data_IF_713507589886
#
_entry.id   IF_713507589886
#
_cell.length_a   1.000
_cell.length_b   1.000
_cell.length_c   1.000
_cell.angle_alpha   90.00
_cell.angle_beta   90.00
_cell.angle_gamma   90.00
#
_symmetry.space_group_name_H-M   'P 1'
#
loop_
_entity.id
_entity.type
_entity.pdbx_description
1 polymer ?
#
# COMPACT_ATOMS: atom_id res chain seq x y z
N UNK A 1 6.77 50.76 -28.90
CA UNK A 1 7.43 50.87 -30.11
C UNK A 1 8.13 49.82 -30.89
N UNK A 2 7.97 49.16 -31.51
CA UNK A 2 7.15 48.89 -32.61
C UNK A 2 8.79 48.69 -33.39
N UNK A 3 9.64 48.00 -33.91
CA UNK A 3 10.10 47.69 -35.46
C UNK A 3 11.19 46.83 -35.67
N UNK A 4 10.51 45.70 -36.20
CA UNK A 4 11.28 45.60 -37.54
C UNK A 4 12.76 45.01 -37.29
N UNK A 5 12.87 43.93 -37.97
CA UNK A 5 13.29 43.51 -39.62
C UNK A 5 13.43 42.21 -40.03
N UNK A 6 12.19 42.15 -40.96
CA UNK A 6 12.13 41.00 -41.65
C UNK A 6 13.07 40.65 -42.92
N UNK A 7 13.37 38.99 -43.27
CA UNK A 7 14.13 38.87 -44.19
C UNK A 7 15.66 38.97 -44.34
N UNK A 8 16.00 38.15 -44.58
CA UNK A 8 17.14 37.45 -45.97
C UNK A 8 16.90 36.25 -46.56
N UNK A 9 16.94 36.03 -47.80
CA UNK A 9 16.43 34.77 -48.60
C UNK A 9 17.88 34.84 -49.50
N UNK A 10 18.56 33.24 -48.86
CA UNK A 10 19.50 32.83 -49.80
C UNK A 10 19.53 31.20 -49.74
N UNK A 11 18.95 30.45 -50.80
CA UNK A 11 19.60 29.70 -51.45
C UNK A 11 20.22 28.94 -51.43
N UNK A 12 19.98 27.71 -52.06
CA UNK A 12 19.96 26.39 -52.19
C UNK A 12 21.50 25.42 -52.27
N UNK A 13 21.75 24.45 -51.78
CA UNK A 13 22.53 23.65 -52.71
C UNK A 13 23.08 22.28 -51.45
N UNK A 14 22.55 21.08 -51.47
CA UNK A 14 23.30 19.38 -51.68
C UNK A 14 23.76 19.61 -50.29
N UNK A 15 23.13 18.33 -49.44
CA UNK A 15 23.95 16.98 -48.99
C UNK A 15 22.91 16.15 -48.31
N UNK A 16 21.88 14.83 -49.07
CA UNK A 16 21.54 14.44 -48.12
C UNK A 16 22.35 13.53 -47.78
N UNK A 17 22.99 12.68 -46.55
CA UNK A 17 22.92 11.53 -46.29
C UNK A 17 22.19 10.96 -46.31
N UNK A 18 21.61 9.51 -47.15
CA UNK A 18 21.27 8.57 -46.71
C UNK A 18 20.79 7.39 -45.49
N UNK A 19 20.10 8.14 -44.72
CA UNK A 19 19.78 7.46 -43.50
C UNK A 19 18.69 5.73 -43.86
N UNK A 20 19.26 4.89 -43.69
CA UNK A 20 18.82 3.69 -44.24
C UNK A 20 17.72 3.75 -43.36
N UNK A 21 16.58 3.22 -43.35
CA UNK A 21 15.47 3.06 -43.43
C UNK A 21 15.68 1.56 -42.37
N UNK A 22 15.69 1.72 -40.93
CA UNK A 22 15.13 0.76 -40.17
C UNK A 22 14.08 0.99 -39.54
N UNK A 23 13.32 0.14 -40.23
CA UNK A 23 11.63 -0.43 -39.51
C UNK A 23 10.68 0.12 -38.34
N UNK A 24 9.73 1.11 -38.89
CA UNK A 24 9.79 1.77 -37.44
C UNK A 24 8.47 0.45 -36.21
N UNK A 25 8.90 -0.41 -35.83
CA UNK A 25 7.87 -1.25 -35.31
C UNK A 25 8.51 -2.56 -34.57
N UNK A 26 9.03 -2.31 -33.64
CA UNK A 26 9.23 -3.21 -32.41
C UNK A 26 8.83 -2.19 -30.97
N UNK A 27 7.49 -1.78 -30.45
CA UNK A 27 7.53 -1.62 -29.31
C UNK A 27 8.10 -2.59 -27.80
N UNK A 28 9.35 -1.91 -27.35
CA UNK A 28 9.71 -2.05 -26.63
C UNK A 28 9.28 -3.55 -25.42
N UNK A 29 9.97 -4.55 -25.48
CA UNK A 29 9.26 -5.65 -24.53
C UNK A 29 9.00 -5.20 -23.47
N UNK A 30 6.85 -5.19 -23.62
CA UNK A 30 6.41 -4.97 -22.44
C UNK A 30 7.15 -5.37 -21.01
N UNK A 31 7.46 -4.67 -20.18
CA UNK A 31 8.28 -5.18 -18.35
C UNK A 31 6.93 -6.33 -17.90
N UNK A 32 7.15 -7.39 -18.18
CA UNK A 32 6.49 -8.31 -17.18
C UNK A 32 5.57 -7.49 -16.18
N UNK A 33 4.58 -7.54 -16.16
CA UNK A 33 3.97 -7.67 -15.16
C UNK A 33 3.52 -8.08 -14.03
N UNK A 34 4.96 -7.83 -13.06
CA UNK A 34 4.67 -8.26 -11.71
C UNK A 34 4.32 -6.55 -11.34
N UNK A 35 3.22 -6.90 -10.64
CA UNK A 35 2.59 -5.95 -9.29
C UNK A 35 3.52 -5.00 -9.21
N UNK A 36 3.82 -3.74 -9.85
CA UNK A 36 5.07 -2.38 -9.15
C UNK A 36 4.34 -2.67 -7.86
N UNK A 37 4.97 -2.41 -6.80
CA UNK A 37 4.56 -1.74 -5.40
C UNK A 37 4.25 -0.24 -5.97
N UNK A 38 3.27 0.07 -6.60
CA UNK A 38 2.50 1.57 -6.91
C UNK A 38 3.13 2.14 -5.90
N UNK A 39 3.17 3.26 -5.52
CA UNK A 39 3.09 4.40 -4.40
C UNK A 39 1.80 3.95 -3.60
N UNK A 40 1.92 3.49 -2.57
CA UNK A 40 1.03 2.79 -1.31
C UNK A 40 -0.01 4.11 -1.15
N UNK A 41 -1.03 4.05 -2.67
CA UNK A 41 -1.74 5.02 -2.71
C UNK A 41 -2.89 4.87 -1.07
N UNK A 42 -3.26 5.75 -0.56
CA UNK A 42 -3.80 6.07 0.19
C UNK A 42 -5.21 5.26 1.03
N UNK A 43 -5.38 3.74 0.40
CA UNK A 43 -6.36 3.34 0.48
C UNK A 43 -6.46 1.92 1.32
N UNK A 44 -6.07 1.96 2.40
CA UNK A 44 -6.41 1.13 3.42
C UNK A 44 -6.07 1.23 4.48
N UNK A 45 -6.60 2.90 5.05
CA UNK A 45 -7.30 2.73 5.99
C UNK A 45 -9.06 2.49 6.36
N UNK A 46 -8.66 1.13 6.22
CA UNK A 46 -10.02 0.25 6.34
C UNK A 46 -10.78 0.75 7.63
N UNK A 47 -11.66 1.36 7.55
CA UNK A 47 -12.81 1.96 9.04
C UNK A 47 -12.31 0.51 9.81
N UNK A 48 -11.75 0.84 11.36
CA UNK A 48 -10.81 0.35 11.90
C UNK A 48 -11.42 -0.70 12.18
N UNK A 49 -10.34 -2.03 11.73
CA UNK A 49 -11.19 -3.19 11.38
C UNK A 49 -11.31 -3.97 12.72
N UNK A 50 -11.25 -3.09 13.77
CA UNK A 50 -11.16 -3.88 15.21
C UNK A 50 -13.00 -3.76 15.39
N UNK A 51 -14.21 -2.97 14.63
CA UNK A 51 -14.92 -2.47 14.92
C UNK A 51 -15.69 -3.32 14.23
N UNK A 52 -15.50 -3.74 12.91
CA UNK A 52 -16.43 -4.64 12.16
C UNK A 52 -16.14 -5.91 11.88
N UNK A 53 -14.93 -6.04 12.86
CA UNK A 53 -14.53 -7.47 13.39
C UNK A 53 -15.43 -7.91 14.68
N UNK A 54 -15.74 -7.03 15.26
CA UNK A 54 -16.61 -7.54 16.60
C UNK A 54 -17.99 -7.65 16.11
N UNK A 55 -18.45 -7.05 15.09
CA UNK A 55 -20.10 -7.47 14.37
C UNK A 55 -20.17 -9.12 14.49
N UNK A 56 -21.19 -9.41 14.41
CA UNK A 56 -21.81 -10.91 14.25
C UNK A 56 -21.82 -10.89 12.34
N UNK A 57 -21.94 -12.29 11.79
CA UNK A 57 -22.25 -12.27 10.45
C UNK A 57 -23.59 -11.65 9.97
N UNK A 58 -24.22 -11.79 10.98
CA UNK A 58 -25.60 -11.17 10.63
C UNK A 58 -25.39 -10.03 10.80
N UNK A 59 -25.57 -9.33 11.61
CA UNK A 59 -25.21 -7.67 11.74
C UNK A 59 -24.11 -7.15 10.16
N UNK A 60 -23.67 -7.98 9.92
CA UNK A 60 -22.30 -8.00 8.53
C UNK A 60 -23.16 -7.67 6.96
N UNK A 61 -23.98 -9.29 7.24
CA UNK A 61 -24.75 -9.55 6.18
C UNK A 61 -26.08 -8.36 6.38
N UNK A 62 -26.79 -8.00 7.27
CA UNK A 62 -27.72 -6.78 7.30
C UNK A 62 -26.78 -5.49 7.01
N UNK A 63 -26.05 -4.60 6.93
CA UNK A 63 -25.21 -4.01 6.99
C UNK A 63 -25.15 -3.66 4.95
N UNK A 64 -24.37 -4.89 4.82
CA UNK A 64 -24.42 -5.41 3.05
C UNK A 64 -25.21 -5.02 2.25
N UNK A 65 -26.24 -5.44 2.91
CA UNK A 65 -27.74 -5.76 1.75
C UNK A 65 -28.28 -3.79 2.49
N UNK A 66 -28.33 -3.15 3.21
CA UNK A 66 -28.68 -1.75 3.38
C UNK A 66 -28.00 -1.20 2.65
N UNK A 67 -26.37 -1.54 2.27
CA UNK A 67 -25.59 -0.79 1.30
C UNK A 67 -25.63 -0.97 0.19
N UNK A 68 -25.77 -2.53 -0.56
CA UNK A 68 -26.51 -2.69 -2.16
C UNK A 68 -28.03 -2.13 -2.34
N UNK A 69 -29.05 -2.13 -1.26
CA UNK A 69 -30.09 -1.00 -1.38
C UNK A 69 -29.91 0.51 -1.90
N UNK A 70 -29.02 0.82 -1.29
CA UNK A 70 -28.72 2.50 -1.23
C UNK A 70 -28.99 3.44 -0.34
N UNK A 71 -30.01 2.52 1.15
CA UNK A 71 -30.57 3.33 1.68
C UNK A 71 -29.72 3.44 3.24
N UNK A 72 -29.32 4.90 2.50
CA UNK A 72 -28.41 5.41 3.39
C UNK A 72 -28.71 5.90 4.92
N UNK A 73 -30.06 6.76 5.30
CA UNK A 73 -30.43 7.27 6.05
C UNK A 73 -30.35 5.53 7.18
N UNK A 74 -30.72 4.28 6.78
CA UNK A 74 -31.12 3.14 7.31
C UNK A 74 -29.74 2.71 7.84
N UNK A 75 -29.05 2.77 6.71
CA UNK A 75 -27.36 2.66 7.02
C UNK A 75 -26.83 3.19 8.04
N UNK A 76 -27.33 4.41 8.19
CA UNK A 76 -26.77 5.18 9.32
C UNK A 76 -27.34 4.88 10.58
N UNK A 77 -28.89 4.82 10.39
CA UNK A 77 -29.03 4.22 12.09
C UNK A 77 -28.38 3.32 12.53
N UNK A 78 -28.53 1.48 11.59
CA UNK A 78 -27.90 0.89 12.06
C UNK A 78 -26.35 0.69 12.87
N UNK A 79 -25.84 1.55 11.41
CA UNK A 79 -24.62 1.33 12.03
C UNK A 79 -24.19 2.47 13.37
N UNK A 80 -24.96 3.45 13.37
CA UNK A 80 -24.92 4.28 14.73
C UNK A 80 -25.02 3.25 16.07
N UNK A 81 -25.96 2.89 16.20
CA UNK A 81 -26.43 1.46 17.06
C UNK A 81 -25.71 0.35 16.93
N UNK A 82 -25.09 0.15 16.37
CA UNK A 82 -23.74 -1.33 16.34
C UNK A 82 -22.50 -0.37 16.94
N UNK A 83 -22.11 0.81 16.20
CA UNK A 83 -21.32 1.89 17.19
C UNK A 83 -21.57 1.85 18.66
N UNK A 84 -22.92 2.22 18.75
CA UNK A 84 -22.77 1.99 20.51
C UNK A 84 -22.83 1.06 21.30
N UNK A 85 -23.33 -0.28 20.90
CA UNK A 85 -23.02 -1.32 21.11
C UNK A 85 -22.04 -1.67 21.24
N UNK A 86 -20.60 -1.45 20.53
CA UNK A 86 -19.58 -2.23 20.55
C UNK A 86 -18.62 -0.64 20.77
N UNK A 87 -18.92 -0.13 21.47
CA UNK A 87 -18.49 1.34 21.81
C UNK A 87 -17.16 0.59 22.93
N UNK A 88 -16.01 1.48 23.02
CA UNK A 88 -15.34 0.90 24.37
C UNK A 88 -16.11 0.98 26.06
N UNK A 89 -16.39 0.15 26.52
CA UNK A 89 -16.50 0.40 28.06
C UNK A 89 -16.04 2.11 28.65
N UNK A 90 -15.18 2.07 28.50
CA UNK A 90 -14.39 3.43 28.97
C UNK A 90 -15.20 4.57 28.45
N UNK A 91 -16.00 4.73 27.08
CA UNK A 91 -16.30 5.65 26.66
C UNK A 91 -18.15 5.63 27.11
N UNK A 92 -18.57 4.86 27.24
CA UNK A 92 -19.87 4.46 28.05
C UNK A 92 -19.58 5.01 29.83
N UNK A 93 -18.76 4.47 30.36
CA UNK A 93 -18.45 4.95 31.61
C UNK A 93 -18.41 6.71 31.99
N UNK A 94 -17.37 7.43 30.80
CA UNK A 94 -17.65 8.61 30.22
C UNK A 94 -18.97 9.37 29.81
N UNK A 95 -19.54 8.64 29.13
CA UNK A 95 -21.21 8.87 28.87
C UNK A 95 -22.16 9.32 30.26
N UNK A 96 -21.76 8.50 31.09
CA UNK A 96 -22.80 8.17 32.33
C UNK A 96 -22.07 9.26 33.24
N UNK A 97 -20.95 8.87 33.36
CA UNK A 97 -20.32 10.38 34.35
C UNK A 97 -20.65 11.79 33.90
N UNK A 98 -20.45 12.23 32.52
CA UNK A 98 -21.68 13.53 32.19
C UNK A 98 -22.67 13.48 32.07
N UNK A 99 -23.58 12.02 32.15
CA UNK A 99 -25.27 12.29 32.80
C UNK A 99 -25.31 12.76 33.80
N UNK A 100 -24.19 12.31 34.90
CA UNK A 100 -24.29 12.25 36.43
C UNK A 100 -23.85 14.03 36.62
N UNK A 101 -22.83 14.14 36.01
CA UNK A 101 -22.37 15.97 36.26
C UNK A 101 -24.24 16.77 35.63
N UNK A 102 -24.73 16.86 34.77
CA UNK A 102 -25.46 17.31 34.48
C UNK A 102 -26.52 17.08 35.78
N UNK A 103 -26.86 16.11 35.96
CA UNK A 103 -28.16 15.59 36.69
C UNK A 103 -28.25 15.94 38.45
N UNK A 104 -26.65 16.33 38.61
CA UNK A 104 -26.09 17.10 40.28
C UNK A 104 -26.02 18.12 40.54
N UNK A 105 -26.67 18.72 41.53
CA UNK A 105 -26.53 20.32 41.49
C UNK A 105 -25.87 20.70 42.82
N UNK A 106 -25.15 19.56 43.67
CA UNK A 106 -24.07 19.91 44.52
C UNK A 106 -22.78 20.30 43.73
N UNK A 107 -21.82 21.37 43.91
CA UNK A 107 -20.70 21.62 43.51
C UNK A 107 -19.84 20.80 44.06
N UNK A 108 -19.53 20.20 45.17
CA UNK A 108 -18.37 19.54 45.74
C UNK A 108 -18.91 17.70 44.88
N UNK A 109 -19.85 17.56 44.64
CA UNK A 109 -20.34 16.32 43.70
C UNK A 109 -19.46 16.71 42.68
N UNK A 110 -20.04 17.73 41.80
CA UNK A 110 -19.72 17.89 40.59
C UNK A 110 -18.21 18.39 40.13
N UNK A 111 -17.28 18.17 41.25
CA UNK A 111 -16.05 18.57 41.25
C UNK A 111 -15.41 17.07 41.15
N UNK A 112 -16.00 16.50 42.24
CA UNK A 112 -15.73 15.08 42.45
C UNK A 112 -16.01 14.07 40.86
N UNK A 113 -16.92 14.33 40.22
CA UNK A 113 -17.17 13.48 39.19
C UNK A 113 -16.50 14.37 37.93
N UNK A 114 -16.50 15.63 37.74
CA UNK A 114 -15.00 16.37 36.73
C UNK A 114 -13.86 15.31 36.93
N UNK A 115 -13.51 15.35 38.51
CA UNK A 115 -11.98 14.75 38.11
C UNK A 115 -11.74 13.25 37.70
N UNK A 116 -13.09 12.62 38.27
CA UNK A 116 -13.59 11.15 37.36
C UNK A 116 -13.30 11.15 35.75
N UNK A 117 -14.02 12.16 35.30
CA UNK A 117 -13.71 12.57 33.76
C UNK A 117 -12.61 12.44 33.32
N UNK A 118 -11.71 13.92 33.76
CA UNK A 118 -10.81 13.75 33.34
C UNK A 118 -9.87 13.06 33.86
N UNK A 119 -9.81 11.89 34.78
CA UNK A 119 -8.86 10.88 34.63
C UNK A 119 -9.18 9.85 33.92
N UNK A 120 -10.27 9.44 33.61
CA UNK A 120 -10.59 8.26 32.60
C UNK A 120 -10.65 8.95 31.16
N UNK A 121 -10.87 10.43 30.80
CA UNK A 121 -10.45 11.08 29.63
C UNK A 121 -8.77 10.79 29.27
N UNK A 122 -8.20 11.00 30.19
CA UNK A 122 -6.65 10.70 30.57
C UNK A 122 -5.84 9.69 29.57
N UNK A 123 -6.69 8.44 30.22
CA UNK A 123 -6.41 6.99 30.14
C UNK A 123 -7.13 6.52 28.81
N UNK A 124 -8.36 7.24 28.05
CA UNK A 124 -8.63 6.97 26.80
C UNK A 124 -7.35 7.58 25.94
N UNK A 125 -7.20 8.86 26.19
CA UNK A 125 -6.24 9.61 25.25
C UNK A 125 -4.84 8.34 24.96
N UNK A 126 -4.39 8.24 26.64
CA UNK A 126 -2.87 7.22 26.50
C UNK A 126 -3.11 6.05 25.54
N UNK A 127 -4.58 5.26 25.88
CA UNK A 127 -4.59 3.82 25.29
C UNK A 127 -4.07 4.24 23.26
N UNK A 128 -4.55 5.57 23.11
CA UNK A 128 -4.94 5.65 22.14
C UNK A 128 -3.52 6.35 21.21
N UNK A 129 -2.93 6.84 21.91
CA UNK A 129 -1.26 6.81 21.84
C UNK A 129 -0.84 5.88 21.69
N UNK A 130 -0.50 4.90 22.39
CA UNK A 130 0.13 4.04 22.73
C UNK A 130 -0.41 2.90 21.29
N UNK A 131 -1.45 2.65 21.47
CA UNK A 131 -2.14 2.14 19.53
C UNK A 131 -1.23 2.97 18.51
N UNK A 132 -1.21 4.50 18.39
CA UNK A 132 -0.85 4.84 17.37
C UNK A 132 0.44 4.74 16.84
N UNK A 133 1.55 4.89 18.27
CA UNK A 133 2.81 4.21 18.60
C UNK A 133 3.05 3.20 17.97
N UNK A 134 2.44 1.92 18.08
CA UNK A 134 2.81 0.75 17.61
C UNK A 134 2.23 0.59 16.27
N UNK A 135 1.55 1.47 15.50
CA UNK A 135 0.57 1.05 14.14
C UNK A 135 2.20 2.20 13.75
N UNK A 136 2.92 3.01 14.26
CA UNK A 136 3.58 3.75 13.56
C UNK A 136 4.90 2.83 13.18
N UNK A 137 5.35 2.09 14.51
CA UNK A 137 6.47 1.06 14.32
C UNK A 137 6.38 -0.44 13.40
N UNK A 138 5.27 -0.56 13.25
CA UNK A 138 4.53 -1.85 12.56
C UNK A 138 5.00 -0.87 10.65
N UNK A 139 4.51 0.40 10.52
CA UNK A 139 4.57 0.88 9.63
C UNK A 139 6.08 1.16 9.33
N UNK A 140 7.23 1.60 10.15
CA UNK A 140 8.42 1.85 10.26
C UNK A 140 8.71 0.32 9.45
N UNK A 141 8.96 -1.06 10.17
CA UNK A 141 8.92 -2.08 9.90
C UNK A 141 8.87 -2.37 8.32
N UNK A 142 7.65 -2.31 8.00
CA UNK A 142 7.25 -2.30 6.40
C UNK A 142 7.50 -1.86 5.51
N UNK A 143 8.22 -0.11 5.66
CA UNK A 143 9.14 0.86 4.88
C UNK A 143 10.63 -0.29 5.12
N UNK A 144 11.01 -0.80 5.82
CA UNK A 144 12.21 -1.35 6.07
C UNK A 144 12.93 -2.35 4.96
N UNK A 145 11.25 -3.18 5.15
CA UNK A 145 11.19 -4.25 4.10
C UNK A 145 11.33 -3.92 2.90
N UNK A 146 10.32 -2.75 2.42
CA UNK A 146 10.23 -2.50 1.26
C UNK A 146 11.63 -2.05 0.59
N UNK A 147 11.97 -1.71 1.48
CA UNK A 147 13.70 -0.65 1.13
C UNK A 147 14.41 -1.83 0.64
N UNK A 148 14.65 -2.49 1.60
CA UNK A 148 15.33 -4.50 1.65
C UNK A 148 14.88 -4.51 0.16
N UNK A 149 13.73 -5.23 -0.28
CA UNK A 149 13.25 -5.66 -1.42
C UNK A 149 14.00 -4.71 -2.79
N UNK A 150 13.38 -3.49 -2.85
CA UNK A 150 14.20 -2.28 -3.78
C UNK A 150 15.17 -2.92 -4.00
N UNK A 151 16.18 -2.75 -2.90
CA UNK A 151 17.50 -2.83 -3.18
C UNK A 151 18.30 -4.17 -4.12
N UNK A 152 17.19 -5.31 -3.05
CA UNK A 152 17.43 -6.69 -3.79
C UNK A 152 17.21 -6.75 -5.51
N UNK A 153 16.18 -5.71 -5.76
CA UNK A 153 16.00 -5.93 -7.17
C UNK A 153 16.34 -5.20 -8.07
N UNK A 154 17.01 -3.69 -7.84
CA UNK A 154 18.64 -3.30 -8.08
C UNK A 154 19.90 -4.00 -8.26
N UNK A 155 19.77 -4.56 -7.78
CA UNK A 155 21.13 -5.82 -7.21
C UNK A 155 20.68 -7.07 -8.40
N UNK A 156 19.51 -7.49 -8.63
CA UNK A 156 19.06 -8.62 -9.60
C UNK A 156 19.17 -7.89 -11.05
N UNK A 157 18.63 -6.66 -11.21
CA UNK A 157 18.71 -5.95 -12.54
C UNK A 157 20.64 -5.77 -12.67
N UNK A 158 21.12 -5.14 -11.99
CA UNK A 158 22.43 -4.99 -12.50
C UNK A 158 23.35 -6.57 -12.47
N UNK A 159 22.70 -7.56 -12.23
CA UNK A 159 23.60 -8.93 -12.70
C UNK A 159 23.03 -9.00 -13.67
N UNK A 160 21.95 -8.85 -13.53
CA UNK A 160 20.93 -8.95 -15.16
C UNK A 160 22.02 -8.79 -16.52
N UNK A 161 22.22 -7.31 -16.24
CA UNK A 161 22.98 -6.19 -17.49
C UNK A 161 24.28 -6.78 -17.30
N UNK A 162 24.82 -7.58 -16.67
CA UNK A 162 26.79 -7.87 -16.65
C UNK A 162 26.45 -9.23 -17.40
N UNK A 163 25.46 -9.92 -17.22
CA UNK A 163 25.58 -11.28 -17.76
C UNK A 163 24.43 -11.36 -18.81
N UNK A 164 23.94 -10.30 -19.69
CA UNK A 164 23.26 -10.17 -20.25
C UNK A 164 23.07 -10.80 -21.94
N UNK A 165 24.69 -10.53 -22.43
CA UNK A 165 25.23 -11.61 -23.37
C UNK A 165 24.99 -12.99 -23.20
N UNK A 166 25.08 -13.42 -21.88
CA UNK A 166 25.84 -14.38 -21.51
C UNK A 166 23.88 -15.31 -21.65
N UNK A 167 23.00 -14.67 -20.49
CA UNK A 167 21.40 -14.97 -20.92
C UNK A 167 20.91 -14.72 -22.46
N UNK A 168 21.27 -14.27 -23.40
CA UNK A 168 20.31 -13.84 -25.09
C UNK A 168 21.55 -15.08 -25.29
N UNK A 169 22.78 -15.33 -24.99
CA UNK A 169 23.30 -16.73 -26.10
C UNK A 169 22.63 -18.03 -25.53
N UNK A 170 22.49 -18.35 -24.46
CA UNK A 170 22.33 -19.84 -23.50
C UNK A 170 20.65 -19.32 -24.19
N UNK A 171 19.64 -18.43 -24.17
CA UNK A 171 18.43 -18.79 -24.74
C UNK A 171 18.17 -18.75 -26.55
N UNK A 172 18.99 -18.26 -26.99
CA UNK A 172 19.34 -18.67 -28.31
C UNK A 172 19.56 -19.72 -28.84
N UNK A 173 20.82 -20.62 -27.86
CA UNK A 173 20.74 -21.79 -27.93
C UNK A 173 19.95 -22.87 -27.70
N UNK A 174 18.57 -22.52 -26.83
CA UNK A 174 17.98 -23.13 -26.35
C UNK A 174 16.92 -23.06 -27.64
N UNK A 175 17.12 -22.32 -28.47
CA UNK A 175 15.45 -21.90 -29.41
C UNK A 175 16.56 -22.69 -30.93
N UNK A 176 17.38 -23.25 -30.71
CA UNK A 176 18.00 -23.91 -31.71
C UNK A 176 17.82 -25.24 -31.55
N UNK A 177 17.77 -25.58 -30.76
CA UNK A 177 17.26 -27.19 -30.10
C UNK A 177 15.63 -27.23 -30.64
N UNK A 178 15.34 -28.16 -30.93
CA UNK A 178 14.01 -29.39 -31.20
C UNK A 178 13.13 -29.03 -29.87
N UNK A 179 12.22 -28.85 -29.40
CA UNK A 179 11.27 -28.20 -28.97
C UNK A 179 11.41 -29.10 -27.54
N UNK A 180 11.49 -30.78 -28.00
CA UNK A 180 11.28 -31.87 -27.36
C UNK A 180 13.03 -31.52 -26.45
N UNK A 181 13.78 -31.02 -26.63
CA UNK A 181 15.19 -30.99 -25.86
C UNK A 181 15.60 -29.88 -25.53
N UNK A 182 14.39 -28.49 -25.43
CA UNK A 182 14.13 -27.64 -24.86
C UNK A 182 14.48 -27.79 -23.53
N UNK A 183 15.32 -26.88 -22.58
CA UNK A 183 14.89 -27.45 -21.02
C UNK A 183 14.11 -26.30 -20.32
N UNK A 184 13.26 -27.66 -20.17
CA UNK A 184 11.36 -27.01 -19.60
C UNK A 184 11.89 -25.85 -18.57
N UNK A 185 11.53 -24.53 -18.49
CA UNK A 185 11.54 -23.61 -17.19
C UNK A 185 10.86 -24.11 -16.08
N UNK A 186 11.33 -24.31 -14.88
CA UNK A 186 11.08 -24.97 -14.18
C UNK A 186 9.91 -23.56 -13.10
N UNK A 187 9.17 -23.88 -13.65
CA UNK A 187 7.55 -22.73 -12.86
C UNK A 187 7.53 -22.84 -11.58
N UNK A 188 8.10 -24.01 -10.68
CA UNK A 188 8.09 -24.59 -9.58
C UNK A 188 9.01 -23.47 -8.95
N UNK A 189 9.95 -22.67 -9.43
CA UNK A 189 11.10 -22.19 -9.06
C UNK A 189 10.64 -20.23 -8.85
N UNK A 190 9.53 -20.33 -8.87
CA UNK A 190 8.98 -18.65 -8.47
C UNK A 190 8.31 -18.05 -7.27
N UNK A 191 8.66 -19.50 -6.01
CA UNK A 191 8.38 -19.45 -4.83
C UNK A 191 9.99 -19.15 -4.29
N UNK A 192 10.51 -18.05 -3.57
CA UNK A 192 12.07 -17.82 -3.49
C UNK A 192 12.15 -18.46 -2.10
N UNK A 193 12.49 -19.59 -2.59
CA UNK A 193 13.57 -20.06 -1.53
C UNK A 193 14.87 -18.85 -1.27
N UNK A 194 14.99 -18.62 0.19
CA UNK A 194 16.21 -17.93 0.51
C UNK A 194 17.62 -18.44 -0.06
N UNK A 195 18.51 -17.68 -1.00
CA UNK A 195 19.79 -18.40 -1.43
C UNK A 195 20.44 -19.56 0.30
N UNK A 196 20.65 -20.04 -0.30
CA UNK A 196 21.48 -21.53 0.98
C UNK A 196 22.83 -20.29 1.18
N UNK A 197 22.35 -20.79 3.07
CA UNK A 197 23.68 -19.65 3.60
C UNK A 197 25.04 -20.39 3.03
N UNK A 198 26.41 -19.34 3.10
CA UNK A 198 27.57 -20.08 2.71
C UNK A 198 28.27 -21.04 3.86
N UNK A 199 28.46 -21.95 3.58
CA UNK A 199 29.11 -23.29 4.08
C UNK A 199 30.30 -22.51 4.92
N UNK A 200 30.60 -21.95 6.07
CA UNK A 200 31.84 -21.75 6.66
C UNK A 200 32.88 -22.94 6.58
N UNK A 201 34.15 -22.97 5.98
CA UNK A 201 35.06 -23.73 6.14
C UNK A 201 35.55 -24.32 7.36
N UNK A 202 35.20 -25.66 8.01
CA UNK A 202 35.54 -25.91 9.37
C UNK A 202 37.44 -25.90 9.28
N UNK A 203 37.92 -25.61 10.46
CA UNK A 203 39.58 -25.46 10.83
C UNK A 203 40.09 -26.90 10.56
#
# INVERSE_FOLDING_TARGET
>A
MISAVRNLMIGAVLLVPMILAADPQQPPPRPSHRPHPGPVGNFRRRPPKAFFAKLTDAERARIDQLAREGKKEELRKVMKELFFKYRPEEMKQLDALGEKYRKTSDEKERAAIRQEMEKLSRQIFRKRQDFTRGNIAEAEKQLKRAQEDLERLKKHYQRNEENMEKIIANHVDQMCLPPEQRKKFDRKGRRGGPPPKPVQPEK
#
